data_IF_970995802549
#
_entry.id   IF_970995802549
#
_cell.length_a   1.000
_cell.length_b   1.000
_cell.length_c   1.000
_cell.angle_alpha   90.00
_cell.angle_beta   90.00
_cell.angle_gamma   90.00
#
_symmetry.space_group_name_H-M   'P 1'
#
loop_
_entity.id
_entity.type
_entity.pdbx_description
1 polymer ?
#
# COMPACT_ATOMS: atom_id res chain seq x y z
N UNK A 1 23.79 2.51 22.93
CA UNK A 1 24.12 3.27 22.25
C UNK A 1 23.81 3.65 20.59
N UNK A 2 23.23 5.29 20.86
CA UNK A 2 22.28 5.87 19.60
C UNK A 2 22.95 5.33 18.07
N UNK A 3 21.68 5.47 17.53
CA UNK A 3 22.16 5.77 16.00
C UNK A 3 20.30 6.20 15.41
N UNK A 4 20.22 7.67 15.75
CA UNK A 4 19.18 8.01 14.69
C UNK A 4 19.33 7.81 13.14
N UNK A 5 18.63 7.59 12.93
CA UNK A 5 18.02 7.02 11.19
C UNK A 5 16.74 6.92 11.13
N UNK A 6 16.34 7.72 9.67
CA UNK A 6 16.39 7.85 8.73
C UNK A 6 15.33 8.57 7.99
N UNK A 7 15.51 9.74 7.45
CA UNK A 7 14.94 10.99 6.61
C UNK A 7 13.47 10.57 5.98
N UNK A 8 13.01 11.86 6.66
CA UNK A 8 11.85 12.20 5.96
C UNK A 8 11.88 12.23 4.10
N UNK A 9 11.55 11.24 3.76
CA UNK A 9 11.26 11.41 2.12
C UNK A 9 9.72 12.48 2.21
N UNK A 10 9.52 13.56 1.85
CA UNK A 10 8.68 13.92 0.74
C UNK A 10 8.10 13.52 -0.37
N UNK A 11 7.32 12.56 -0.38
CA UNK A 11 6.64 12.44 -1.35
C UNK A 11 6.45 13.40 -2.12
N UNK A 12 7.03 14.01 -3.26
CA UNK A 12 6.84 14.97 -4.07
C UNK A 12 6.26 14.44 -4.65
N UNK A 13 5.16 14.61 -5.23
CA UNK A 13 4.65 13.87 -6.43
C UNK A 13 5.19 14.36 -7.77
N UNK A 14 5.90 13.61 -7.91
CA UNK A 14 6.96 13.59 -9.18
C UNK A 14 6.47 13.68 -10.70
N UNK A 15 5.41 14.38 -10.90
CA UNK A 15 5.36 14.32 -12.57
C UNK A 15 6.52 14.05 -13.34
N UNK A 16 6.81 12.48 -13.77
CA UNK A 16 7.96 12.34 -14.24
C UNK A 16 7.35 11.85 -15.61
N UNK A 17 8.17 12.70 -16.96
CA UNK A 17 7.97 11.98 -18.33
C UNK A 17 9.43 10.89 -18.07
N UNK A 18 8.85 10.29 -18.97
CA UNK A 18 9.80 8.96 -19.43
C UNK A 18 9.80 7.14 -18.72
N UNK A 19 8.74 7.33 -18.60
CA UNK A 19 9.46 5.45 -18.76
C UNK A 19 8.39 4.51 -19.65
N UNK A 20 9.28 3.99 -20.84
CA UNK A 20 8.51 3.17 -21.84
C UNK A 20 7.44 2.37 -21.86
N UNK A 21 7.14 2.26 -22.68
CA UNK A 21 5.43 1.50 -22.82
C UNK A 21 5.46 0.41 -22.59
N UNK A 22 4.42 0.35 -21.34
CA UNK A 22 4.04 -1.17 -21.02
C UNK A 22 3.02 -0.73 -19.91
N UNK A 23 1.89 -0.64 -20.28
CA UNK A 23 0.97 -0.35 -18.62
C UNK A 23 0.51 1.40 -18.59
N UNK A 24 0.38 2.30 -19.13
CA UNK A 24 -0.31 3.51 -19.01
C UNK A 24 -1.15 3.10 -18.03
N UNK A 25 -0.54 3.18 -16.66
CA UNK A 25 -1.96 2.88 -15.28
C UNK A 25 -2.51 4.29 -15.56
N UNK A 26 -4.06 4.09 -15.53
CA UNK A 26 -4.84 5.28 -15.07
C UNK A 26 -4.26 6.77 -13.84
N UNK A 27 -4.16 7.39 -14.44
CA UNK A 27 -4.07 8.53 -13.17
C UNK A 27 -5.36 8.78 -13.05
N UNK A 28 -4.97 8.48 -11.00
CA UNK A 28 -6.52 8.67 -10.62
C UNK A 28 -7.27 9.86 -10.75
N UNK A 29 -8.19 10.14 -11.18
CA UNK A 29 -9.54 10.91 -10.96
C UNK A 29 -10.07 11.79 -9.96
N UNK A 30 -9.76 11.42 -8.68
CA UNK A 30 -9.47 11.87 -7.64
C UNK A 30 -8.61 11.89 -6.63
N UNK A 31 -7.98 12.94 -6.49
CA UNK A 31 -6.68 12.50 -5.96
C UNK A 31 -6.34 12.85 -4.78
N UNK A 32 -6.51 11.28 -3.66
CA UNK A 32 -6.07 11.05 -2.52
C UNK A 32 -4.73 10.42 -2.46
N UNK A 33 -3.74 11.78 -1.20
CA UNK A 33 -2.69 11.62 -1.10
C UNK A 33 -2.40 10.28 0.03
N UNK A 34 -1.87 9.66 -0.33
CA UNK A 34 -1.35 8.22 0.59
C UNK A 34 -0.15 8.37 0.52
N UNK A 35 0.89 7.67 1.24
CA UNK A 35 1.86 7.39 1.51
C UNK A 35 2.38 5.81 2.12
N UNK A 36 3.36 5.43 1.29
CA UNK A 36 3.51 4.24 1.71
C UNK A 36 5.09 3.77 2.39
N UNK A 37 4.72 2.85 3.48
CA UNK A 37 6.10 2.15 3.84
C UNK A 37 6.24 0.92 4.14
N UNK A 38 7.43 0.43 3.25
CA UNK A 38 7.82 -0.99 3.33
C UNK A 38 8.98 -1.47 4.44
N UNK A 39 8.70 -2.13 5.47
CA UNK A 39 9.74 -2.62 6.43
C UNK A 39 9.48 -4.08 6.91
N UNK A 40 10.77 -4.85 6.55
CA UNK A 40 10.81 -6.20 6.46
C UNK A 40 9.85 -6.98 5.55
N UNK A 41 8.60 -7.29 5.98
CA UNK A 41 7.53 -8.09 5.68
C UNK A 41 6.33 -7.16 5.59
N UNK A 42 6.41 -5.98 6.46
CA UNK A 42 5.51 -5.12 6.79
C UNK A 42 5.22 -4.42 5.96
N UNK A 43 4.02 -3.65 5.56
CA UNK A 43 3.37 -2.74 4.48
C UNK A 43 2.69 -1.80 5.47
N UNK A 44 2.42 -0.61 5.25
CA UNK A 44 1.78 0.45 6.35
C UNK A 44 1.55 1.67 5.48
N UNK A 45 0.67 1.83 4.89
CA UNK A 45 -0.22 2.78 4.25
C UNK A 45 -0.87 3.99 4.73
N UNK A 46 -0.56 5.24 4.85
CA UNK A 46 -1.43 6.75 5.30
C UNK A 46 -1.86 7.56 4.64
N UNK A 47 -3.06 7.54 5.08
CA UNK A 47 -3.69 8.73 4.77
C UNK A 47 -3.37 9.82 4.84
N UNK A 48 -2.95 11.29 3.49
CA UNK A 48 -2.09 12.17 3.72
C UNK A 48 -2.80 13.22 3.85
N UNK A 49 -3.62 13.18 2.73
CA UNK A 49 -4.73 14.29 2.40
C UNK A 49 -6.38 13.71 1.09
N UNK A 50 -6.80 14.40 1.19
CA UNK A 50 -8.45 14.25 0.44
C UNK A 50 -9.30 13.74 1.36
N UNK A 51 -10.27 12.97 0.50
CA UNK A 51 -11.90 13.08 0.88
C UNK A 51 -11.67 11.35 1.84
N UNK A 52 -12.17 11.41 2.76
CA UNK A 52 -12.21 9.74 3.63
C UNK A 52 -12.42 9.09 2.62
N UNK A 53 -11.84 7.73 2.62
CA UNK A 53 -11.82 6.12 2.03
C UNK A 53 -13.00 5.34 2.69
N UNK A 54 -13.56 4.42 1.86
CA UNK A 54 -14.63 3.41 2.66
C UNK A 54 -13.53 2.21 2.35
N UNK A 55 -12.80 2.08 3.68
CA UNK A 55 -12.03 0.20 3.29
C UNK A 55 -13.14 -0.76 2.60
N UNK A 56 -14.48 -1.01 2.76
CA UNK A 56 -15.13 -2.21 2.67
C UNK A 56 -15.50 -1.58 1.24
N UNK A 57 -15.11 -0.98 0.18
CA UNK A 57 -15.13 -0.96 -1.25
C UNK A 57 -13.84 -0.83 -1.94
N UNK A 58 -12.93 -0.61 -1.22
CA UNK A 58 -11.51 -0.90 -2.02
C UNK A 58 -11.19 -1.71 -2.01
N UNK A 59 -10.23 -1.75 -3.36
CA UNK A 59 -8.99 -3.24 -3.86
C UNK A 59 -7.95 -2.43 -3.88
N UNK A 60 -7.01 -3.63 -3.10
CA UNK A 60 -5.66 -3.07 -2.63
C UNK A 60 -4.88 -3.96 -4.11
N UNK A 61 -3.83 -3.92 -4.11
CA UNK A 61 -3.32 -4.59 -5.21
C UNK A 61 -1.79 -4.62 -5.14
N UNK A 62 -1.14 -5.14 -4.51
CA UNK A 62 0.50 -5.61 -4.71
C UNK A 62 1.62 -6.57 -5.24
N UNK A 63 1.98 -5.53 -5.77
CA UNK A 63 3.69 -6.81 -6.50
C UNK A 63 4.54 -5.88 -5.93
N UNK A 64 5.24 -7.18 -5.97
CA UNK A 64 7.14 -6.79 -5.58
C UNK A 64 7.83 -7.17 -6.94
N UNK A 65 9.13 -6.16 -6.59
CA UNK A 65 9.69 -6.40 -8.35
C UNK A 65 9.19 -6.60 -9.90
N UNK A 66 7.66 -5.50 -9.38
CA UNK A 66 6.71 -6.14 -10.96
C UNK A 66 5.80 -7.09 -11.03
N UNK A 67 5.79 -7.91 -9.95
CA UNK A 67 5.43 -9.37 -10.09
C UNK A 67 3.81 -9.31 -9.07
N UNK A 68 3.25 -9.61 -9.23
CA UNK A 68 1.80 -9.52 -8.52
C UNK A 68 1.96 -10.47 -7.38
N UNK A 69 1.84 -9.99 -6.52
CA UNK A 69 1.08 -11.35 -5.17
C UNK A 69 0.37 -12.72 -5.81
N UNK A 70 0.62 -13.47 -5.22
CA UNK A 70 -0.30 -15.06 -5.77
C UNK A 70 -1.39 -14.51 -4.94
N UNK A 71 -1.64 -13.86 -3.67
CA UNK A 71 -2.51 -13.44 -2.81
C UNK A 71 -2.68 -12.23 -2.74
N UNK A 72 -3.63 -11.31 -2.89
CA UNK A 72 -3.89 -10.11 -2.83
C UNK A 72 -4.79 -10.13 -1.40
N UNK A 73 -4.70 -8.76 -0.66
CA UNK A 73 -5.34 -8.66 0.60
C UNK A 73 -6.55 -8.64 0.27
N UNK A 74 -7.80 -9.16 0.86
CA UNK A 74 -9.07 -8.79 0.89
C UNK A 74 -9.59 -8.01 1.83
N UNK A 75 -8.55 -6.67 1.65
CA UNK A 75 -9.10 -5.33 2.74
C UNK A 75 -11.30 -5.26 2.36
N UNK A 76 -11.52 -5.09 4.41
CA UNK A 76 -10.65 -5.31 5.39
C UNK A 76 -11.40 -6.54 5.44
N UNK A 77 -10.04 -6.88 6.52
CA UNK A 77 -9.78 -8.59 6.92
C UNK A 77 -9.15 -9.03 8.41
N UNK A 78 -9.87 -9.83 8.56
CA UNK A 78 -8.99 -10.15 9.95
C UNK A 78 -7.95 -11.29 10.26
N UNK A 79 -8.10 -12.28 9.39
CA UNK A 79 -7.02 -13.15 8.34
C UNK A 79 -7.50 -13.14 7.04
N UNK A 80 -6.48 -13.99 6.06
CA UNK A 80 -6.38 -13.98 4.72
C UNK A 80 -5.18 -14.67 4.71
N UNK A 81 -5.35 -15.81 3.71
CA UNK A 81 -4.06 -16.50 2.93
C UNK A 81 -3.28 -15.60 2.27
N UNK A 82 -1.87 -15.77 2.64
CA UNK A 82 -0.69 -15.11 2.60
C UNK A 82 -0.11 -13.76 3.34
N UNK A 83 -0.85 -13.39 4.38
CA UNK A 83 -1.11 -12.31 4.84
C UNK A 83 -1.02 -12.88 6.64
N UNK A 84 -0.17 -12.32 7.12
CA UNK A 84 0.13 -12.87 8.74
C UNK A 84 -1.40 -12.01 9.35
N UNK A 85 -1.95 -12.50 10.40
CA UNK A 85 -3.78 -12.31 10.99
C UNK A 85 -3.54 -11.06 11.80
N UNK A 86 -4.10 -10.11 11.59
CA UNK A 86 -4.64 -8.84 12.92
C UNK A 86 -3.84 -8.09 12.01
N UNK A 87 -4.08 -7.46 10.97
CA UNK A 87 -3.57 -6.26 10.28
C UNK A 87 -4.11 -5.07 11.39
N UNK A 88 -3.67 -3.68 11.04
CA UNK A 88 -4.14 -2.62 12.22
C UNK A 88 -4.77 -1.78 11.27
N UNK A 89 -5.04 -0.34 12.14
CA UNK A 89 -5.62 0.52 11.55
C UNK A 89 -7.18 -0.21 10.94
N UNK A 90 -7.63 0.58 9.07
CA UNK A 90 -8.61 0.75 8.50
C UNK A 90 -9.09 -0.28 7.83
N UNK A 91 -7.49 -1.26 7.51
CA UNK A 91 -7.63 -2.86 7.22
C UNK A 91 -8.12 -4.04 7.90
N UNK A 92 -8.07 -3.50 9.45
CA UNK A 92 -8.84 -4.66 10.18
C UNK A 92 -10.47 -4.65 10.30
N UNK A 93 -11.22 -5.48 9.63
CA UNK A 93 -12.36 -5.81 9.54
C UNK A 93 -13.16 -5.52 11.28
N UNK A 94 -12.44 -5.35 12.09
CA UNK A 94 -12.83 -4.74 13.41
C UNK A 94 -12.97 -3.86 13.88
N UNK A 95 -12.12 -3.21 12.58
CA UNK A 95 -11.78 -1.77 12.91
C UNK A 95 -13.20 -0.45 12.64
N UNK A 96 -13.16 0.44 12.64
CA UNK A 96 -13.54 1.41 11.79
C UNK A 96 -13.47 1.69 10.16
N UNK A 97 -13.88 0.94 9.26
CA UNK A 97 -13.40 1.12 8.10
C UNK A 97 -13.77 2.50 7.24
N UNK A 98 -14.11 3.80 8.40
CA UNK A 98 -13.84 4.94 7.24
C UNK A 98 -12.17 5.18 7.18
N UNK A 99 -11.52 5.37 6.48
CA UNK A 99 -10.36 6.07 6.44
C UNK A 99 -9.90 7.58 5.97
N UNK A 100 -9.45 8.16 7.25
CA UNK A 100 -9.13 9.28 7.32
C UNK A 100 -7.94 9.91 7.23
N UNK A 101 -7.89 11.56 6.80
CA UNK A 101 -6.23 12.05 7.24
C UNK A 101 -6.13 11.96 8.66
N UNK A 102 -4.40 11.20 8.48
CA UNK A 102 -3.61 10.72 9.36
C UNK A 102 -3.65 9.36 10.13
N UNK A 103 -4.50 8.74 9.80
CA UNK A 103 -4.44 7.14 10.23
C UNK A 103 -3.59 6.26 9.00
N UNK A 104 -3.14 5.66 9.67
CA UNK A 104 -2.06 4.70 8.83
C UNK A 104 -2.77 3.04 8.97
N UNK A 105 -2.96 2.34 7.81
CA UNK A 105 -3.25 0.89 7.67
C UNK A 105 -2.40 -0.17 7.60
N UNK A 106 -2.38 -0.77 8.32
CA UNK A 106 -0.80 -2.32 8.30
C UNK A 106 -1.79 -3.29 7.64
N UNK A 107 -0.74 -4.08 6.98
CA UNK A 107 -0.65 -5.55 6.74
C UNK A 107 0.49 -6.10 6.79
N UNK A 108 0.94 -7.38 7.14
CA UNK A 108 2.28 -8.25 7.66
C UNK A 108 2.18 -9.55 6.39
N UNK A 109 3.22 -9.20 5.14
CA UNK A 109 3.14 -10.61 4.29
C UNK A 109 3.48 -11.72 5.44
N UNK A 110 3.18 -13.08 4.92
CA UNK A 110 3.39 -14.42 5.45
C UNK A 110 4.41 -14.76 4.04
N UNK A 111 5.09 -15.63 4.67
CA UNK A 111 6.36 -16.49 3.44
C UNK A 111 5.30 -17.47 3.01
N UNK A 112 3.98 -17.28 3.03
CA UNK A 112 3.20 -18.40 2.32
C UNK A 112 2.43 -17.61 1.37
N UNK A 113 2.69 -16.32 1.12
CA UNK A 113 2.82 -15.75 -0.19
C UNK A 113 4.07 -15.43 -1.31
N UNK A 114 3.57 -15.30 -2.59
CA UNK A 114 4.96 -15.34 -3.45
C UNK A 114 4.24 -13.84 -4.31
N UNK A 115 5.25 -13.13 -4.84
CA UNK A 115 6.80 -13.36 -4.00
C UNK A 115 6.94 -12.84 -3.09
N UNK A 116 8.25 -13.12 -1.98
CA UNK A 116 8.32 -12.72 -0.59
C UNK A 116 8.81 -11.30 -1.15
N UNK A 117 9.37 -10.42 0.39
CA UNK A 117 9.61 -8.88 0.27
C UNK A 117 10.99 -8.94 0.98
N UNK A 118 12.18 -9.06 -0.02
CA UNK A 118 13.62 -9.40 0.63
C UNK A 118 13.75 -7.49 0.82
N UNK A 119 15.14 -7.37 1.26
CA UNK A 119 15.95 -6.27 1.57
C UNK A 119 15.85 -5.31 -0.02
N UNK A 120 15.76 -3.97 0.05
CA UNK A 120 15.98 -3.35 -1.35
C UNK A 120 14.51 -3.97 -2.37
N UNK A 121 13.84 -4.93 -2.34
CA UNK A 121 13.04 -5.08 -3.37
C UNK A 121 11.88 -3.86 -3.68
N UNK A 122 11.23 -3.17 -4.75
CA UNK A 122 10.41 -2.62 -5.12
C UNK A 122 8.98 -2.96 -4.79
N UNK A 123 8.50 -2.31 -3.93
CA UNK A 123 6.95 -2.89 -3.37
C UNK A 123 6.30 -1.76 -4.13
N UNK A 124 5.36 -2.04 -5.30
CA UNK A 124 3.67 -1.29 -6.02
C UNK A 124 2.81 -1.40 -5.20
N UNK A 125 1.69 -0.58 -4.47
CA UNK A 125 0.25 -0.48 -3.83
C UNK A 125 -0.38 0.14 -4.65
N UNK A 126 -1.66 -0.76 -5.46
CA UNK A 126 -2.58 -0.01 -6.33
C UNK A 126 -3.68 0.00 -5.45
N UNK A 127 -4.02 1.32 -5.23
CA UNK A 127 -5.44 1.20 -4.47
C UNK A 127 -6.67 1.47 -5.52
N UNK A 128 -7.54 0.86 -5.53
CA UNK A 128 -9.10 1.02 -6.27
C UNK A 128 -10.33 1.53 -5.17
N UNK A 129 -10.90 2.55 -5.71
CA UNK A 129 -12.69 2.13 -5.19
C UNK A 129 -13.57 1.72 -6.32
N UNK A 130 -13.73 0.67 -5.90
CA UNK A 130 -14.64 -0.22 -7.35
C UNK A 130 -13.54 -0.51 -8.27
N UNK A 131 -13.94 -0.13 -9.82
CA UNK A 131 -12.62 0.12 -10.71
C UNK A 131 -12.13 1.28 -11.50
N UNK A 132 -12.29 2.52 -10.12
CA UNK A 132 -11.53 3.93 -10.18
C UNK A 132 -10.54 3.75 -9.19
N UNK A 133 -9.15 3.33 -10.32
CA UNK A 133 -7.73 3.92 -9.61
C UNK A 133 -7.61 5.19 -8.59
N UNK A 134 -7.55 5.28 -7.03
CA UNK A 134 -7.91 6.45 -6.26
C UNK A 134 -5.74 6.10 -5.97
N UNK A 135 -5.22 5.77 -5.56
CA UNK A 135 -3.61 5.64 -5.80
C UNK A 135 -2.76 4.50 -6.20
N UNK A 136 -1.44 4.83 -6.74
CA UNK A 136 -0.87 4.14 -7.25
C UNK A 136 0.78 4.79 -6.17
N UNK A 137 1.10 3.77 -5.28
CA UNK A 137 1.83 4.02 -4.51
C UNK A 137 3.42 3.34 -4.88
N UNK A 138 4.43 3.59 -4.82
CA UNK A 138 5.79 2.75 -4.71
C UNK A 138 6.78 3.19 -3.23
N UNK A 139 7.42 1.77 -3.04
CA UNK A 139 8.27 2.11 -2.05
C UNK A 139 9.65 0.64 -2.09
N UNK A 140 10.93 1.25 -1.60
CA UNK A 140 12.36 0.60 -1.61
C UNK A 140 11.84 -0.38 0.06
N UNK A 141 11.37 -1.48 0.04
CA UNK A 141 11.88 -2.47 1.03
C UNK A 141 13.10 -2.22 2.04
N UNK A 142 13.01 -1.88 3.48
CA UNK A 142 14.32 -1.73 4.06
C UNK A 142 14.19 -2.67 5.32
#
# INVERSE_FOLDING_TARGET
MLLIGLVVVVAAAVGAAAFDAADASPTPTRPTALSLGVSGDTLSLTHEGGAPLDVESLAVRISVDGESLAHQPPVPFFSASGFRPGPTGPFNAAADPRWTVGETATLELAGTNDPTIEPGATVTVRVFDGDTPVAALEATAS
#
